data_IF_156999192338
#
_entry.id   IF_156999192338
#
_cell.length_a   1.000
_cell.length_b   1.000
_cell.length_c   1.000
_cell.angle_alpha   90.00
_cell.angle_beta   90.00
_cell.angle_gamma   90.00
#
_symmetry.space_group_name_H-M   'P 1'
#
loop_
_entity.id
_entity.type
_entity.pdbx_description
1 polymer ?
#
# COMPACT_ATOMS: atom_id res chain seq x y z
N UNK A 1 -41.20 -17.68 -8.37
CA UNK A 1 -40.11 -17.03 -7.26
C UNK A 1 -39.84 -15.93 -7.54
N UNK A 2 -39.93 -14.70 -6.18
CA UNK A 2 -39.71 -13.78 -6.51
C UNK A 2 -38.26 -13.37 -6.61
N UNK A 3 -38.01 -12.45 -7.70
CA UNK A 3 -36.97 -12.11 -8.31
C UNK A 3 -36.48 -10.88 -7.41
N UNK A 4 -35.35 -11.31 -6.71
CA UNK A 4 -34.74 -9.98 -5.58
C UNK A 4 -34.16 -8.87 -6.26
N UNK A 5 -34.22 -7.39 -6.13
CA UNK A 5 -33.95 -6.53 -6.42
C UNK A 5 -32.44 -6.95 -6.91
N UNK A 6 -31.63 -5.82 -7.80
CA UNK A 6 -30.21 -6.30 -8.09
C UNK A 6 -29.47 -5.40 -6.79
N UNK A 7 -28.56 -5.68 -6.25
CA UNK A 7 -27.46 -4.86 -5.34
C UNK A 7 -27.23 -3.33 -5.48
N UNK A 8 -27.94 -2.69 -4.63
CA UNK A 8 -27.60 -1.17 -4.73
C UNK A 8 -25.94 -0.71 -4.72
N UNK A 9 -25.64 0.02 -5.35
CA UNK A 9 -24.12 0.62 -5.45
C UNK A 9 -24.19 1.13 -4.41
N UNK A 10 -22.64 1.31 -3.58
CA UNK A 10 -22.61 1.69 -2.07
C UNK A 10 -22.91 3.26 -2.61
N UNK A 11 -23.38 4.01 -1.83
CA UNK A 11 -24.10 4.96 -1.56
C UNK A 11 -23.13 6.39 -2.12
N UNK A 12 -23.21 7.19 -2.90
CA UNK A 12 -22.04 7.73 -3.61
C UNK A 12 -22.50 8.92 -2.75
N UNK A 13 -21.86 9.04 -1.68
CA UNK A 13 -20.96 10.28 -1.53
C UNK A 13 -20.77 11.01 -2.50
N UNK A 14 -21.78 12.22 -2.92
CA UNK A 14 -21.82 13.14 -3.66
C UNK A 14 -20.44 14.44 -3.83
N UNK A 15 -19.38 14.23 -2.45
CA UNK A 15 -18.39 14.75 -2.44
C UNK A 15 -17.50 14.67 -3.44
N UNK A 16 -17.60 15.72 -4.33
CA UNK A 16 -16.10 15.78 -5.27
C UNK A 16 -15.32 15.75 -4.88
N UNK A 17 -14.01 15.34 -6.20
CA UNK A 17 -12.99 15.02 -5.87
C UNK A 17 -12.27 15.23 -4.44
N UNK A 18 -12.26 14.49 -3.94
CA UNK A 18 -11.47 14.52 -2.28
C UNK A 18 -10.85 15.90 -2.27
N UNK A 19 -10.66 16.65 -1.15
CA UNK A 19 -9.51 17.79 -0.75
C UNK A 19 -8.02 16.69 -0.53
N UNK A 20 -7.33 17.59 -0.77
CA UNK A 20 -5.64 17.18 -0.17
C UNK A 20 -5.26 17.87 0.97
N UNK A 21 -4.59 17.74 1.78
CA UNK A 21 -3.65 18.07 2.85
C UNK A 21 -2.36 17.59 2.18
N UNK A 22 -1.19 18.98 2.49
CA UNK A 22 -0.01 18.74 2.19
C UNK A 22 0.88 18.68 3.37
N UNK A 23 1.79 17.59 3.74
CA UNK A 23 2.42 18.27 4.74
C UNK A 23 4.04 17.84 4.14
N UNK A 24 4.45 19.36 4.88
CA UNK A 24 5.84 19.97 3.88
C UNK A 24 7.28 19.71 4.81
N UNK A 25 8.19 19.85 4.46
CA UNK A 25 9.60 20.19 4.71
C UNK A 25 9.49 21.68 5.08
N UNK A 26 10.06 21.87 6.31
CA UNK A 26 10.02 23.78 6.32
C UNK A 26 11.23 24.49 6.17
N UNK A 27 12.40 23.63 5.87
CA UNK A 27 13.65 24.36 5.16
C UNK A 27 13.87 24.74 3.72
N UNK A 28 12.39 23.90 2.89
CA UNK A 28 12.25 23.48 1.29
C UNK A 28 11.75 24.54 1.40
N UNK A 29 11.46 25.55 0.18
CA UNK A 29 10.48 26.37 -0.65
C UNK A 29 9.70 25.77 -1.02
N UNK A 30 8.44 26.62 -0.73
CA UNK A 30 7.11 26.43 -1.88
C UNK A 30 6.77 25.37 -2.87
N UNK A 31 7.98 25.98 -3.48
CA UNK A 31 7.72 25.45 -4.83
C UNK A 31 8.64 23.63 -5.00
N UNK A 32 9.11 23.67 -3.90
CA UNK A 32 9.46 22.09 -4.05
C UNK A 32 8.17 21.28 -3.54
N UNK A 33 8.25 19.67 -3.83
CA UNK A 33 7.15 18.86 -3.36
C UNK A 33 7.02 19.01 -1.78
N UNK A 34 5.81 18.78 -1.58
CA UNK A 34 5.61 18.64 -0.06
C UNK A 34 5.93 16.92 0.20
N UNK A 35 6.12 16.73 1.47
CA UNK A 35 7.00 15.53 1.90
C UNK A 35 5.64 14.47 1.85
N UNK A 36 4.33 14.62 2.22
CA UNK A 36 3.70 13.54 2.42
C UNK A 36 2.44 14.32 1.33
N UNK A 37 1.29 13.73 0.88
CA UNK A 37 0.19 14.54 0.87
C UNK A 37 -1.39 13.31 1.05
N UNK A 38 -1.89 13.72 1.88
CA UNK A 38 -3.20 12.21 2.17
C UNK A 38 -4.62 13.47 1.45
N UNK A 39 -5.16 12.78 1.72
CA UNK A 39 -7.04 12.82 1.06
C UNK A 39 -7.21 13.12 2.47
N UNK A 40 -8.48 14.45 2.35
CA UNK A 40 -8.55 15.16 3.62
C UNK A 40 -10.19 14.48 3.81
N UNK A 41 -10.11 13.14 4.13
CA UNK A 41 -11.55 12.78 4.10
C UNK A 41 -11.81 11.96 5.71
N UNK A 42 -11.03 12.13 6.57
CA UNK A 42 -11.03 11.84 7.98
C UNK A 42 -12.34 12.61 9.16
N UNK A 43 -12.89 13.63 8.58
CA UNK A 43 -13.58 14.00 9.66
C UNK A 43 -14.95 13.95 9.45
N UNK A 44 -15.93 14.31 10.04
CA UNK A 44 -17.37 13.83 9.93
C UNK A 44 -18.02 14.78 8.60
N UNK A 45 -17.53 15.51 7.99
CA UNK A 45 -18.00 15.70 6.49
C UNK A 45 -17.32 15.97 5.49
N UNK A 46 -16.34 14.05 5.53
CA UNK A 46 -15.45 13.79 4.74
C UNK A 46 -14.51 15.01 4.27
N UNK A 47 -14.10 15.61 5.06
CA UNK A 47 -12.72 16.75 5.38
C UNK A 47 -11.78 16.43 6.49
N UNK A 48 -10.93 17.19 6.06
CA UNK A 48 -9.76 16.71 6.85
C UNK A 48 -8.91 15.63 6.86
N UNK A 49 -7.55 15.45 7.81
CA UNK A 49 -6.65 14.14 7.90
C UNK A 49 -6.78 14.06 9.45
N UNK A 50 -6.41 12.70 9.92
CA UNK A 50 -6.56 12.33 11.45
C UNK A 50 -5.01 12.61 11.98
N UNK A 51 -5.00 13.51 13.19
CA UNK A 51 -3.69 14.25 13.83
C UNK A 51 -2.94 12.96 13.64
N UNK A 52 -2.90 11.80 14.07
CA UNK A 52 -2.09 10.63 15.01
C UNK A 52 -1.66 9.98 13.36
N UNK A 53 -2.82 9.65 12.07
CA UNK A 53 -1.90 9.27 11.18
C UNK A 53 -1.29 9.94 10.28
N UNK A 54 -1.50 11.73 10.43
CA UNK A 54 -0.75 12.39 9.92
C UNK A 54 1.14 12.41 10.50
N UNK A 55 0.86 12.43 12.09
CA UNK A 55 2.09 12.29 12.83
C UNK A 55 2.77 11.33 12.88
N UNK A 56 2.06 10.29 12.54
CA UNK A 56 3.24 8.95 12.37
C UNK A 56 3.58 8.95 11.37
N UNK A 57 2.92 9.04 10.23
CA UNK A 57 3.42 8.81 8.99
C UNK A 57 4.74 9.19 8.49
N UNK A 58 4.57 10.70 9.11
CA UNK A 58 5.66 12.12 8.76
C UNK A 58 6.69 11.53 9.58
N UNK A 59 6.74 11.26 10.96
CA UNK A 59 7.65 10.66 11.66
C UNK A 59 8.62 9.20 11.00
N UNK A 60 7.56 8.12 10.39
CA UNK A 60 8.19 6.88 9.45
C UNK A 60 9.41 7.40 8.73
N UNK A 61 8.61 8.13 7.75
CA UNK A 61 9.61 9.06 6.67
C UNK A 61 10.94 9.63 7.30
N UNK A 62 10.53 9.79 8.57
CA UNK A 62 11.67 11.06 8.96
C UNK A 62 12.89 10.17 10.14
N UNK A 63 12.47 8.88 9.89
CA UNK A 63 13.42 7.61 10.88
C UNK A 63 12.85 7.69 12.19
N UNK A 64 11.41 7.74 12.38
CA UNK A 64 10.78 7.01 13.11
C UNK A 64 10.49 8.28 14.47
N UNK A 65 10.67 9.89 14.03
CA UNK A 65 10.42 11.10 15.16
C UNK A 65 9.33 10.93 15.49
N UNK A 66 8.54 10.35 15.38
CA UNK A 66 7.08 11.05 16.02
C UNK A 66 6.63 11.45 17.53
N UNK A 67 7.78 10.61 18.39
CA UNK A 67 8.45 11.12 19.77
C UNK A 67 8.27 12.34 19.56
N UNK A 68 9.35 12.80 18.80
CA UNK A 68 10.13 14.47 18.76
C UNK A 68 9.90 15.61 18.16
N UNK A 69 8.75 14.63 16.83
CA UNK A 69 8.59 15.71 15.80
C UNK A 69 6.93 16.16 16.35
N UNK A 70 6.78 17.24 15.59
CA UNK A 70 5.34 17.69 15.64
C UNK A 70 5.18 18.26 14.61
N UNK A 71 3.71 18.98 14.00
CA UNK A 71 2.71 18.91 13.01
C UNK A 71 2.55 20.68 13.49
N UNK A 72 2.97 22.00 12.66
CA UNK A 72 2.85 22.96 12.96
C UNK A 72 2.10 23.79 11.48
N UNK A 73 1.28 24.43 11.49
CA UNK A 73 0.68 25.55 10.47
C UNK A 73 1.55 26.86 10.67
N UNK A 74 1.81 27.54 9.18
CA UNK A 74 2.25 28.68 9.29
C UNK A 74 1.36 29.86 9.38
N UNK A 75 1.57 31.09 10.29
CA UNK A 75 0.77 31.72 10.41
C UNK A 75 0.78 33.21 9.49
N UNK A 76 0.22 33.96 9.44
CA UNK A 76 -0.25 35.09 8.75
C UNK A 76 1.15 36.14 8.61
N UNK A 77 2.16 35.67 9.36
CA UNK A 77 2.91 36.75 9.94
C UNK A 77 4.58 35.72 9.04
N UNK A 78 4.37 34.88 8.77
CA UNK A 78 5.90 33.63 8.66
C UNK A 78 5.85 32.77 9.13
N UNK A 79 5.83 32.86 10.44
CA UNK A 79 5.80 31.90 11.47
C UNK A 79 5.23 30.85 11.78
N UNK A 80 6.10 30.10 12.48
CA UNK A 80 5.58 28.52 12.65
C UNK A 80 4.84 28.36 14.12
N UNK A 81 3.27 27.47 14.17
CA UNK A 81 2.87 27.19 15.43
C UNK A 81 2.71 26.12 15.27
N UNK A 82 3.05 25.25 16.34
CA UNK A 82 2.68 23.78 16.52
C UNK A 82 1.34 24.01 16.82
N UNK A 83 0.83 22.87 16.16
CA UNK A 83 -0.49 22.27 16.17
C UNK A 83 -0.76 21.77 17.95
N UNK A 84 -1.90 21.66 18.52
CA UNK A 84 -2.04 21.27 19.54
C UNK A 84 -3.11 20.05 19.89
N UNK A 85 -2.55 19.14 19.61
CA UNK A 85 -2.99 17.73 19.82
C UNK A 85 -4.56 17.73 20.60
N UNK A 86 -4.08 18.07 21.74
CA UNK A 86 -5.84 18.20 23.21
C UNK A 86 -6.89 19.38 22.43
N UNK A 87 -6.66 19.67 21.13
CA UNK A 87 -7.62 20.94 21.06
C UNK A 87 -8.29 20.13 19.40
N UNK A 88 -7.48 19.74 18.79
CA UNK A 88 -7.15 19.12 17.21
C UNK A 88 -7.17 17.84 17.00
N UNK A 89 -7.84 16.67 16.97
CA UNK A 89 -8.03 15.39 16.22
C UNK A 89 -7.76 15.28 14.75
N UNK A 90 -8.53 16.28 13.78
CA UNK A 90 -8.37 16.43 12.21
C UNK A 90 -8.12 17.19 12.29
N UNK A 91 -6.75 17.75 10.80
CA UNK A 91 -6.45 18.59 10.86
C UNK A 91 -6.57 19.13 9.41
N UNK A 92 -7.00 20.39 9.30
CA UNK A 92 -8.28 20.90 8.23
C UNK A 92 -7.32 22.05 7.15
N UNK A 93 -6.38 22.62 7.97
CA UNK A 93 -5.69 23.19 6.48
C UNK A 93 -5.07 22.77 5.22
N UNK A 94 -4.94 23.26 4.29
CA UNK A 94 -4.63 22.67 3.05
C UNK A 94 -3.21 22.52 3.14
N UNK A 95 -1.98 23.17 3.86
CA UNK A 95 -0.65 22.77 4.37
C UNK A 95 -0.51 22.55 5.79
N UNK A 96 0.33 21.98 6.02
CA UNK A 96 1.00 21.94 7.24
C UNK A 96 2.32 21.19 6.86
N UNK A 97 3.53 21.89 8.35
CA UNK A 97 4.99 21.74 8.10
C UNK A 97 5.05 20.46 9.31
N UNK A 98 5.94 19.64 8.27
CA UNK A 98 6.51 18.73 9.75
C UNK A 98 7.89 19.28 10.92
N UNK A 99 8.04 19.10 11.92
CA UNK A 99 9.31 19.42 12.56
C UNK A 99 10.00 18.59 12.99
N UNK A 100 11.16 18.02 13.34
CA UNK A 100 12.13 17.02 13.91
C UNK A 100 12.75 17.92 15.27
N UNK A 101 12.04 17.19 16.42
CA UNK A 101 13.04 17.76 17.52
C UNK A 101 12.73 19.61 17.61
N UNK A 102 13.39 19.90 18.53
CA UNK A 102 13.89 22.11 18.40
C UNK A 102 14.43 22.38 17.20
N UNK A 103 14.78 21.74 16.14
CA UNK A 103 15.37 22.01 15.10
C UNK A 103 14.45 23.68 14.32
N UNK A 104 15.68 24.46 13.85
CA UNK A 104 15.20 25.70 13.12
C UNK A 104 14.54 25.33 11.48
N UNK A 105 13.35 25.97 11.64
CA UNK A 105 12.88 25.77 10.22
C UNK A 105 13.58 25.69 9.34
N UNK A 106 15.48 26.37 9.16
CA UNK A 106 16.11 26.15 8.35
C UNK A 106 16.96 25.15 7.67
N UNK A 107 16.58 24.32 8.78
CA UNK A 107 17.53 22.85 9.20
C UNK A 107 16.55 21.87 8.03
N UNK A 108 17.85 21.51 7.08
CA UNK A 108 17.20 20.34 6.13
C UNK A 108 17.77 18.76 6.71
N UNK A 109 16.67 18.43 7.80
CA UNK A 109 16.42 16.79 8.48
C UNK A 109 16.31 16.21 7.67
N UNK A 110 16.92 14.55 7.25
CA UNK A 110 17.12 14.33 6.22
C UNK A 110 15.59 12.95 6.05
N UNK A 111 15.83 12.55 5.00
CA UNK A 111 14.02 11.78 4.93
C UNK A 111 14.47 10.52 4.02
N UNK A 112 13.62 9.54 4.47
CA UNK A 112 14.37 8.11 4.27
C UNK A 112 12.81 7.81 2.81
N UNK A 113 13.51 7.80 1.57
CA UNK A 113 13.58 7.82 0.40
C UNK A 113 12.59 6.41 0.01
N UNK A 114 12.61 5.51 0.40
CA UNK A 114 11.79 4.16 0.17
C UNK A 114 11.86 3.22 1.77
N UNK A 115 10.81 2.53 1.32
CA UNK A 115 10.51 0.90 2.40
C UNK A 115 11.77 0.21 2.54
N UNK A 116 12.79 -0.23 1.65
CA UNK A 116 13.85 -0.34 1.52
C UNK A 116 15.15 0.09 2.63
N UNK A 117 15.25 1.23 2.41
CA UNK A 117 16.09 2.06 4.22
C UNK A 117 14.99 2.25 5.17
N UNK A 118 14.16 2.06 5.34
CA UNK A 118 13.58 2.68 6.64
C UNK A 118 13.57 0.78 7.30
N UNK A 119 13.95 1.66 8.62
CA UNK A 119 14.72 0.47 9.83
C UNK A 119 13.27 0.64 10.38
N UNK A 120 12.71 -0.67 10.93
CA UNK A 120 11.67 -0.70 12.14
C UNK A 120 11.95 -0.79 13.55
N UNK A 121 11.02 0.32 14.04
CA UNK A 121 11.36 0.75 15.43
C UNK A 121 10.87 -0.63 16.35
N UNK A 122 11.25 -1.27 17.12
CA UNK A 122 11.72 -2.56 17.63
C UNK A 122 11.35 -2.10 19.14
N UNK A 123 10.21 -2.25 19.64
CA UNK A 123 9.11 -2.14 21.36
C UNK A 123 9.42 -0.38 21.07
N UNK A 124 9.37 0.24 20.04
CA UNK A 124 9.22 1.89 20.29
C UNK A 124 7.75 1.88 19.15
N UNK A 125 7.30 1.51 18.91
CA UNK A 125 5.79 1.90 18.32
C UNK A 125 5.32 2.80 18.78
N UNK A 126 4.65 3.73 18.44
CA UNK A 126 3.65 4.76 18.28
C UNK A 126 2.61 4.20 19.39
N UNK A 127 2.23 5.76 20.41
CA UNK A 127 1.31 5.05 21.45
C UNK A 127 0.15 4.82 20.96
N UNK A 128 -0.28 5.31 20.00
CA UNK A 128 -1.88 4.55 19.94
C UNK A 128 -1.26 2.89 19.18
N UNK A 129 -0.97 2.88 18.58
CA UNK A 129 -0.27 1.38 18.29
C UNK A 129 -0.05 0.78 19.19
N UNK A 130 0.66 0.90 20.48
CA UNK A 130 1.28 -0.10 20.95
C UNK A 130 0.03 -0.50 22.18
N UNK A 131 -1.44 0.61 21.89
CA UNK A 131 -2.35 0.36 22.87
C UNK A 131 -3.15 -0.79 22.24
N UNK A 132 -3.47 -1.14 21.04
CA UNK A 132 -4.35 -1.81 20.22
C UNK A 132 -4.20 -3.23 20.99
N UNK A 133 -4.99 -3.63 21.37
CA UNK A 133 -5.38 -4.99 21.83
C UNK A 133 -5.57 -6.18 20.75
N UNK A 134 -4.53 -6.84 20.49
CA UNK A 134 -4.76 -7.97 19.51
C UNK A 134 -5.25 -9.58 19.86
N UNK A 135 -6.47 -9.68 19.67
CA UNK A 135 -7.16 -11.11 20.12
C UNK A 135 -5.93 -12.33 20.02
N UNK A 136 -5.81 -12.96 20.71
CA UNK A 136 -5.47 -14.39 20.65
C UNK A 136 -5.65 -15.35 19.70
N UNK A 137 -5.45 -16.15 18.68
CA UNK A 137 -6.50 -17.08 18.07
C UNK A 137 -5.86 -17.86 18.52
N UNK A 138 -6.87 -19.33 18.55
CA UNK A 138 -6.47 -20.97 19.29
C UNK A 138 -5.31 -21.26 18.49
N UNK A 139 -4.78 -22.03 19.02
CA UNK A 139 -3.19 -22.89 18.29
C UNK A 139 -3.97 -23.45 17.23
N UNK A 140 -3.26 -23.48 16.26
CA UNK A 140 -3.73 -24.61 15.23
C UNK A 140 -2.05 -25.36 15.04
N UNK A 141 -2.41 -26.34 14.51
CA UNK A 141 -1.27 -26.89 13.72
C UNK A 141 -1.12 -26.67 12.37
N UNK A 142 -1.79 -26.24 11.35
CA UNK A 142 -1.70 -25.55 10.32
C UNK A 142 -0.90 -24.98 10.35
N UNK A 143 -0.11 -24.85 8.95
CA UNK A 143 1.16 -23.72 8.79
C UNK A 143 0.93 -22.86 7.59
N UNK A 144 1.21 -21.52 7.50
CA UNK A 144 1.45 -20.92 6.08
C UNK A 144 -0.04 -20.30 6.10
N UNK A 145 -0.49 -19.92 4.48
CA UNK A 145 -1.78 -19.56 4.16
C UNK A 145 -3.12 -20.34 4.67
N UNK A 146 -2.93 -21.77 4.72
CA UNK A 146 -3.71 -22.42 5.27
C UNK A 146 -4.48 -22.66 6.97
N UNK A 147 -3.32 -21.89 7.72
CA UNK A 147 -3.42 -21.54 8.94
C UNK A 147 -4.38 -20.24 8.73
N UNK A 148 -3.57 -19.21 7.94
CA UNK A 148 -4.35 -17.93 7.84
C UNK A 148 -5.94 -18.13 7.79
N UNK A 149 -6.06 -18.67 6.76
CA UNK A 149 -7.47 -18.97 6.07
C UNK A 149 -8.31 -20.22 7.32
N UNK A 150 -7.76 -21.18 7.94
CA UNK A 150 -8.67 -21.43 9.17
C UNK A 150 -9.00 -20.66 10.16
N UNK A 151 -7.92 -19.77 10.85
CA UNK A 151 -8.18 -18.54 11.33
C UNK A 151 -9.10 -17.58 11.32
N UNK A 152 -9.43 -17.17 9.98
CA UNK A 152 -10.24 -15.90 9.62
C UNK A 152 -11.51 -16.51 9.20
N UNK A 153 -11.49 -17.82 8.22
CA UNK A 153 -12.64 -18.30 8.12
C UNK A 153 -13.88 -17.42 6.76
N UNK A 154 -13.70 -16.04 6.78
CA UNK A 154 -13.84 -15.70 5.76
C UNK A 154 -13.11 -13.81 5.69
N UNK A 155 -13.16 -12.97 4.92
CA UNK A 155 -12.55 -11.67 4.67
C UNK A 155 -12.91 -11.24 5.89
N UNK A 156 -11.77 -10.54 6.09
CA UNK A 156 -11.40 -9.84 7.38
C UNK A 156 -12.01 -8.58 7.44
N UNK A 157 -12.52 -8.05 5.92
CA UNK A 157 -12.31 -6.84 5.57
C UNK A 157 -14.16 -6.67 5.11
N UNK A 158 -14.55 -7.36 4.30
CA UNK A 158 -15.85 -7.73 3.99
C UNK A 158 -17.25 -8.55 4.15
N UNK A 159 -16.37 -9.60 5.57
CA UNK A 159 -16.95 -10.67 6.14
C UNK A 159 -17.62 -11.91 5.07
N UNK A 160 -17.42 -12.00 3.17
CA UNK A 160 -17.45 -12.90 2.59
C UNK A 160 -16.62 -13.72 2.86
N UNK A 161 -17.72 -15.23 2.82
CA UNK A 161 -17.12 -16.23 2.87
C UNK A 161 -16.32 -16.79 1.49
N UNK A 162 -16.90 -16.14 0.67
CA UNK A 162 -16.57 -17.00 -1.25
C UNK A 162 -15.27 -15.48 -1.81
N UNK A 163 -14.63 -16.29 -2.27
CA UNK A 163 -13.26 -16.12 -3.33
C UNK A 163 -12.40 -15.21 -2.37
N UNK A 164 -11.45 -16.38 -1.77
CA UNK A 164 -10.80 -15.82 -0.41
C UNK A 164 -9.56 -16.22 -0.79
N UNK A 165 -8.17 -15.19 -0.37
CA UNK A 165 -7.03 -14.77 -0.77
C UNK A 165 -6.54 -14.72 0.27
N UNK A 166 -4.82 -15.07 0.38
CA UNK A 166 -4.58 -15.19 2.02
C UNK A 166 -3.37 -13.12 1.20
N UNK A 167 -3.26 -12.42 2.38
CA UNK A 167 -2.69 -11.55 1.17
C UNK A 167 -1.83 -11.48 2.85
N UNK A 168 -0.13 -10.58 2.62
CA UNK A 168 0.55 -10.51 3.22
C UNK A 168 0.87 -8.82 4.19
N UNK A 169 1.24 -8.53 5.20
CA UNK A 169 1.29 -7.16 5.70
C UNK A 169 2.28 -7.16 5.06
N UNK A 170 3.85 -7.59 5.66
CA UNK A 170 4.92 -7.15 4.57
C UNK A 170 4.84 -8.67 3.23
N UNK A 171 4.80 -8.10 2.38
CA UNK A 171 5.03 -8.49 1.09
C UNK A 171 6.83 -9.64 1.11
N UNK A 172 5.88 -10.60 0.67
CA UNK A 172 7.40 -11.73 -0.01
C UNK A 172 8.24 -10.72 -0.45
N UNK A 173 8.32 -9.98 -1.64
CA UNK A 173 9.04 -9.09 -2.40
C UNK A 173 10.04 -8.47 -1.61
N UNK A 174 9.54 -8.31 -0.21
CA UNK A 174 10.31 -7.46 1.01
C UNK A 174 10.80 -8.33 2.10
N UNK A 175 10.90 -9.84 1.26
CA UNK A 175 11.62 -10.90 2.88
C UNK A 175 12.61 -10.56 2.67
N UNK A 176 13.37 -9.80 2.13
CA UNK A 176 15.25 -9.26 2.69
C UNK A 176 15.09 -8.63 3.39
N UNK A 177 14.06 -7.33 3.43
CA UNK A 177 14.04 -6.18 4.24
C UNK A 177 13.75 -6.86 5.60
N UNK A 178 12.17 -7.65 5.54
CA UNK A 178 11.66 -8.43 6.88
C UNK A 178 12.94 -9.25 7.29
N UNK A 179 14.05 -9.86 6.71
CA UNK A 179 15.55 -10.76 7.69
C UNK A 179 16.35 -9.17 8.22
N UNK A 180 16.27 -8.51 7.46
CA UNK A 180 17.30 -7.17 7.48
C UNK A 180 16.97 -6.08 8.92
N UNK A 181 15.59 -6.54 9.50
CA UNK A 181 14.87 -6.02 10.40
C UNK A 181 14.45 -6.99 10.92
N UNK A 182 15.32 -8.07 11.20
CA UNK A 182 14.82 -8.68 12.09
C UNK A 182 13.35 -9.00 12.74
N UNK A 183 12.62 -9.59 11.68
CA UNK A 183 11.07 -9.27 11.91
C UNK A 183 10.35 -10.73 12.38
N UNK A 184 11.28 -11.66 12.00
CA UNK A 184 11.35 -12.90 12.99
C UNK A 184 10.89 -13.20 14.29
N UNK A 185 10.84 -11.92 14.74
CA UNK A 185 11.11 -12.16 16.25
C UNK A 185 9.57 -11.96 16.88
N UNK A 186 8.56 -11.17 15.62
CA UNK A 186 6.94 -11.64 15.87
C UNK A 186 6.27 -12.62 15.03
N UNK A 187 7.23 -13.59 14.42
CA UNK A 187 7.04 -14.82 14.29
C UNK A 187 6.18 -15.74 15.28
N UNK A 188 5.14 -16.33 15.74
CA UNK A 188 4.50 -17.64 16.48
C UNK A 188 5.48 -19.02 16.15
N UNK A 189 5.95 -19.36 14.75
CA UNK A 189 6.10 -20.07 14.23
C UNK A 189 8.18 -20.20 14.28
N UNK A 190 8.84 -20.34 15.43
CA UNK A 190 10.43 -20.49 15.30
C UNK A 190 11.15 -21.48 14.82
N UNK A 191 9.91 -22.46 13.67
CA UNK A 191 10.43 -23.47 12.58
C UNK A 191 9.82 -23.21 10.89
N UNK A 192 9.67 -22.14 10.73
CA UNK A 192 9.22 -22.05 9.42
C UNK A 192 10.61 -21.64 8.53
N UNK A 193 10.85 -22.43 7.29
CA UNK A 193 11.64 -21.90 6.97
C UNK A 193 11.44 -20.74 6.02
N UNK A 194 10.96 -19.88 5.86
CA UNK A 194 10.29 -19.15 5.18
C UNK A 194 9.75 -17.73 6.57
N UNK A 195 10.32 -17.08 7.19
CA UNK A 195 9.61 -16.45 8.60
C UNK A 195 8.24 -15.46 7.85
N UNK A 196 8.24 -15.10 6.61
CA UNK A 196 7.66 -13.74 5.93
C UNK A 196 6.16 -14.67 5.84
N UNK A 197 5.86 -16.55 5.45
CA UNK A 197 4.97 -16.74 5.72
C UNK A 197 4.02 -17.34 6.99
N UNK A 198 4.81 -16.94 7.92
CA UNK A 198 4.09 -16.90 9.56
C UNK A 198 2.97 -16.55 9.35
N UNK A 199 1.72 -16.93 9.79
CA UNK A 199 0.70 -16.64 9.99
C UNK A 199 0.14 -15.40 10.60
N UNK A 200 1.08 -14.99 11.57
CA UNK A 200 1.57 -13.34 11.95
C UNK A 200 1.43 -12.92 11.19
N UNK A 201 2.09 -13.10 9.97
CA UNK A 201 2.52 -11.71 9.07
C UNK A 201 1.14 -11.78 7.45
N UNK A 202 -0.12 -12.49 7.84
CA UNK A 202 -0.66 -13.14 6.68
C UNK A 202 -2.14 -12.38 7.43
N UNK A 203 -3.18 -12.35 6.60
CA UNK A 203 -4.49 -12.17 6.59
C UNK A 203 -5.46 -13.29 5.58
N UNK A 204 -6.36 -12.72 5.67
CA UNK A 204 -7.39 -13.75 4.33
C UNK A 204 -8.79 -12.55 4.26
N UNK A 205 -8.25 -12.38 2.84
CA UNK A 205 -9.37 -10.99 1.95
C UNK A 205 -9.92 -11.76 0.69
N UNK A 206 -11.03 -11.06 0.08
CA UNK A 206 -11.48 -11.04 -0.56
C UNK A 206 -10.72 -10.93 -1.48
N UNK A 207 -10.61 -11.18 -2.58
CA UNK A 207 -9.49 -11.20 -4.04
C UNK A 207 -9.48 -10.01 -4.72
N UNK A 208 -10.80 -8.80 -4.49
CA UNK A 208 -10.52 -7.72 -5.21
C UNK A 208 -10.14 -6.78 -3.77
N UNK A 209 -10.35 -7.25 -2.57
CA UNK A 209 -9.89 -6.41 -1.82
C UNK A 209 -8.21 -6.72 -1.43
N UNK A 210 -7.73 -8.03 -1.89
CA UNK A 210 -7.01 -8.32 -1.47
C UNK A 210 -5.55 -7.47 -2.79
N UNK A 211 -6.40 -7.32 -3.66
CA UNK A 211 -5.80 -6.08 -4.96
C UNK A 211 -5.80 -5.07 -4.44
N UNK A 212 -6.71 -4.38 -3.91
CA UNK A 212 -6.95 -3.29 -3.38
C UNK A 212 -5.73 -2.61 -2.54
N UNK A 213 -5.51 -3.91 -1.63
CA UNK A 213 -4.35 -4.01 -0.58
C UNK A 213 -3.20 -3.79 -0.66
N UNK A 214 -2.81 -4.57 -2.03
CA UNK A 214 -1.06 -4.91 -2.52
C UNK A 214 -0.93 -3.84 -3.45
N UNK A 215 -2.29 -3.19 -4.23
CA UNK A 215 -1.80 -1.46 -4.53
C UNK A 215 -1.64 -0.51 -3.89
N UNK A 216 -1.47 -0.81 -2.57
CA UNK A 216 -1.61 0.42 -1.40
C UNK A 216 -2.56 1.16 -1.13
N UNK A 217 -3.99 1.12 -1.70
CA UNK A 217 -4.73 1.80 -1.96
C UNK A 217 -5.16 1.85 -0.29
N UNK A 218 -5.35 1.21 0.09
CA UNK A 218 -5.62 1.38 2.02
C UNK A 218 -4.52 0.70 2.81
N UNK A 219 -4.23 1.16 4.14
CA UNK A 219 -4.19 0.06 5.25
C UNK A 219 -4.99 0.50 6.36
N UNK A 220 -4.36 -0.40 7.73
CA UNK A 220 -5.13 -0.79 9.28
C UNK A 220 -4.20 0.84 9.18
N UNK A 221 -5.00 1.69 10.63
CA UNK A 221 -4.47 2.77 11.39
C UNK A 221 -5.15 2.90 12.61
N UNK A 222 -4.56 3.04 13.52
CA UNK A 222 -5.22 3.13 15.12
C UNK A 222 -6.36 4.13 14.86
N UNK A 223 -7.30 4.25 15.43
CA UNK A 223 -8.55 5.13 15.61
C UNK A 223 -9.12 4.67 17.40
N UNK A 224 -9.36 5.81 17.82
CA UNK A 224 -10.03 6.19 18.92
C UNK A 224 -11.22 6.05 19.50
N UNK A 225 -11.62 5.08 20.17
CA UNK A 225 -13.24 5.23 20.52
C UNK A 225 -13.23 5.82 21.21
N UNK A 226 -13.79 7.01 20.99
CA UNK A 226 -14.24 8.18 21.73
C UNK A 226 -15.17 7.77 23.05
N UNK A 227 -16.41 6.63 22.58
CA UNK A 227 -17.06 6.11 23.81
C UNK A 227 -16.39 5.44 24.65
N UNK A 228 -15.54 4.32 24.52
CA UNK A 228 -15.25 3.36 25.44
C UNK A 228 -13.88 3.70 25.75
N UNK A 229 -12.97 4.76 24.85
CA UNK A 229 -11.46 5.38 25.44
C UNK A 229 -10.51 4.25 25.40
N UNK A 230 -10.83 3.16 24.09
CA UNK A 230 -10.55 2.39 23.39
C UNK A 230 -9.61 2.43 22.01
N UNK A 231 -8.25 1.88 22.09
CA UNK A 231 -7.71 2.08 20.82
C UNK A 231 -7.89 0.93 19.85
N UNK A 232 -8.49 1.06 18.54
CA UNK A 232 -8.92 -0.12 17.81
C UNK A 232 -8.48 -0.06 16.20
N UNK A 233 -8.33 -0.75 15.58
CA UNK A 233 -8.27 -0.40 13.93
C UNK A 233 -8.53 -0.34 13.15
N UNK A 234 -8.96 0.61 12.42
CA UNK A 234 -9.81 1.00 11.49
C UNK A 234 -8.75 0.65 9.69
N UNK A 235 -10.02 0.81 8.95
CA UNK A 235 -9.51 1.25 7.48
C UNK A 235 -9.18 2.22 7.08
N UNK A 236 -7.85 2.73 6.51
CA UNK A 236 -7.38 4.19 6.32
C UNK A 236 -7.77 4.42 4.71
N UNK A 237 -7.93 4.90 3.78
CA UNK A 237 -7.67 5.47 2.56
C UNK A 237 -6.51 6.51 2.16
N UNK A 238 -5.34 6.14 1.50
CA UNK A 238 -4.56 7.56 1.29
C UNK A 238 -4.62 8.11 0.06
N UNK A 239 -5.25 7.10 -1.19
CA UNK A 239 -5.55 7.72 -2.52
C UNK A 239 -6.60 7.20 -3.16
N UNK A 240 -7.79 8.04 -2.87
CA UNK A 240 -8.82 7.56 -3.40
C UNK A 240 -9.16 7.67 -5.01
N UNK A 241 -8.23 8.38 -5.75
CA UNK A 241 -7.92 8.72 -6.84
C UNK A 241 -8.40 7.37 -7.85
N UNK A 242 -9.32 7.23 -8.98
CA UNK A 242 -9.37 6.42 -9.52
C UNK A 242 -10.64 5.41 -8.92
N UNK A 243 -10.71 5.29 -7.93
CA UNK A 243 -11.98 4.31 -7.09
C UNK A 243 -13.04 5.02 -6.19
N UNK A 244 -13.84 5.92 -6.65
CA UNK A 244 -15.10 6.15 -5.94
C UNK A 244 -15.27 5.73 -4.84
N UNK A 245 -15.31 4.47 -5.13
CA UNK A 245 -15.90 3.04 -4.05
C UNK A 245 -14.74 3.15 -2.91
N UNK A 246 -14.07 3.28 -3.30
CA UNK A 246 -12.93 3.01 -1.66
C UNK A 246 -13.21 3.58 -0.42
N UNK A 247 -13.73 4.90 -0.64
CA UNK A 247 -14.01 5.91 0.74
C UNK A 247 -15.55 5.28 1.39
N UNK A 248 -16.70 5.23 0.55
CA UNK A 248 -18.20 4.62 0.99
C UNK A 248 -17.54 3.29 1.51
N UNK A 249 -16.69 2.62 1.12
CA UNK A 249 -16.64 0.91 1.50
C UNK A 249 -15.64 0.51 2.05
N UNK A 250 -15.02 1.85 2.81
CA UNK A 250 -13.62 1.09 3.01
C UNK A 250 -12.73 2.45 4.20
N UNK A 251 -13.05 3.63 3.88
CA UNK A 251 -12.84 4.68 4.84
C UNK A 251 -13.15 4.27 6.48
N UNK A 252 -12.63 4.95 7.21
CA UNK A 252 -12.48 4.40 8.91
C UNK A 252 -13.77 3.29 9.27
N UNK A 253 -13.79 2.00 8.61
CA UNK A 253 -14.09 1.21 8.72
C UNK A 253 -13.40 -0.03 9.41
N UNK A 254 -14.36 -0.54 10.72
CA UNK A 254 -13.25 -1.31 11.14
C UNK A 254 -13.44 -3.27 10.47
N UNK A 255 -12.63 -3.76 10.75
CA UNK A 255 -12.36 -4.88 10.01
C UNK A 255 -12.89 -6.14 11.36
N UNK A 256 -13.60 -7.22 10.97
CA UNK A 256 -13.76 -7.98 11.63
C UNK A 256 -12.04 -8.10 12.73
N UNK A 257 -12.41 -9.04 13.48
CA UNK A 257 -11.40 -9.02 14.82
C UNK A 257 -10.37 -10.19 13.97
N UNK A 258 -8.93 -9.32 14.31
CA UNK A 258 -7.97 -9.48 13.41
C UNK A 258 -6.81 -10.27 14.73
N UNK A 259 -7.51 -11.46 14.73
CA UNK A 259 -6.80 -12.45 16.12
C UNK A 259 -5.45 -13.22 15.27
N UNK A 260 -4.47 -13.61 16.44
CA UNK A 260 -3.41 -13.79 16.16
C UNK A 260 -2.53 -13.59 15.01
N UNK A 261 -2.66 -11.97 14.80
CA UNK A 261 -1.97 -11.19 13.96
C UNK A 261 -0.98 -10.30 14.77
N UNK A 262 0.23 -10.41 14.14
CA UNK A 262 1.16 -9.16 15.25
C UNK A 262 0.83 -8.11 14.50
N UNK A 263 1.09 -6.97 15.54
CA UNK A 263 0.66 -5.17 15.67
C UNK A 263 1.90 -4.83 15.08
N UNK A 264 2.84 -5.74 14.88
CA UNK A 264 4.43 -4.95 13.94
C UNK A 264 4.17 -5.34 12.57
N UNK A 265 3.63 -6.35 12.30
CA UNK A 265 3.51 -6.38 10.48
C UNK A 265 2.27 -5.95 10.64
N UNK A 266 1.62 -5.28 11.36
CA UNK A 266 0.11 -4.77 10.66
C UNK A 266 0.75 -3.08 11.11
N UNK A 267 1.80 -2.76 11.42
CA UNK A 267 2.74 -1.57 11.67
C UNK A 267 3.14 -1.20 10.30
N UNK A 268 4.22 -2.45 9.90
CA UNK A 268 4.91 -2.33 8.63
C UNK A 268 4.21 -2.15 7.72
N UNK A 269 2.96 -2.72 7.02
CA UNK A 269 2.27 -2.53 6.31
C UNK A 269 1.76 -1.01 5.87
N UNK A 270 1.65 -0.56 7.44
CA UNK A 270 1.15 1.06 7.27
C UNK A 270 2.25 1.99 6.74
N UNK A 271 3.42 1.62 7.25
CA UNK A 271 4.91 2.17 6.85
C UNK A 271 4.93 1.91 5.07
N UNK A 272 4.75 0.44 4.89
CA UNK A 272 4.83 0.36 4.01
C UNK A 272 4.39 0.57 2.74
N UNK A 273 3.03 1.19 2.89
CA UNK A 273 1.65 1.84 2.30
C UNK A 273 2.11 3.63 2.36
N UNK A 274 2.74 3.98 3.17
CA UNK A 274 3.32 5.19 2.81
C UNK A 274 4.33 5.22 2.16
N UNK A 275 5.07 4.81 1.80
CA UNK A 275 6.07 4.66 0.60
C UNK A 275 5.67 4.67 -0.85
N UNK A 276 5.17 5.20 -1.12
CA UNK A 276 4.06 4.95 -2.22
C UNK A 276 4.35 6.41 -2.93
N UNK A 277 4.39 6.50 -4.26
CA UNK A 277 4.79 7.58 -5.36
C UNK A 277 3.82 8.45 -5.17
N UNK A 278 2.20 8.21 -4.67
CA UNK A 278 0.71 9.22 -4.28
C UNK A 278 0.87 9.43 -3.09
N UNK A 279 1.79 8.55 -1.99
CA UNK A 279 1.92 9.17 -0.90
C UNK A 279 2.86 9.65 -0.39
N UNK A 280 4.26 9.68 -1.01
CA UNK A 280 5.29 9.96 -0.45
C UNK A 280 5.75 10.95 -1.84
N UNK A 281 6.03 12.01 -1.56
CA UNK A 281 6.24 12.95 -3.26
C UNK A 281 7.39 13.71 -3.07
N UNK A 282 8.35 13.92 -2.17
CA UNK A 282 9.06 14.60 -1.38
C UNK A 282 10.42 15.31 -3.05
N UNK A 283 10.44 13.60 -3.89
CA UNK A 283 11.61 13.64 -4.39
C UNK A 283 11.50 14.03 -5.58
N UNK A 284 10.25 14.56 -6.36
CA UNK A 284 9.88 15.15 -7.59
C UNK A 284 10.20 16.50 -7.94
N UNK A 285 10.40 17.12 -7.08
CA UNK A 285 11.59 18.21 -7.02
C UNK A 285 12.96 18.63 -8.05
N UNK A 286 13.39 19.87 -8.21
CA UNK A 286 14.67 19.81 -8.34
C UNK A 286 15.63 20.39 -7.54
N UNK A 287 15.62 19.86 -5.93
CA UNK A 287 16.28 20.53 -5.20
C UNK A 287 17.33 19.21 -4.91
N UNK A 288 18.44 19.97 -4.02
CA UNK A 288 18.94 18.76 -3.59
C UNK A 288 18.34 18.66 -1.53
N UNK A 289 18.00 16.85 -1.89
CA UNK A 289 17.51 16.65 -0.62
C UNK A 289 18.58 15.95 0.27
N UNK A 290 18.49 16.15 1.42
CA UNK A 290 19.06 15.47 2.69
C UNK A 290 18.30 14.04 2.51
N UNK A 291 19.00 12.95 2.77
CA UNK A 291 18.21 11.61 2.90
C UNK A 291 18.87 10.39 3.60
N UNK A 292 17.76 9.70 4.17
CA UNK A 292 18.75 8.92 5.13
C UNK A 292 18.59 7.36 4.20
N UNK A 293 19.84 6.83 3.82
CA UNK A 293 20.09 5.60 3.50
C UNK A 293 20.48 4.64 4.63
N UNK A 294 20.15 3.15 4.13
CA UNK A 294 20.32 2.29 4.94
C UNK A 294 21.55 1.50 4.49
N UNK A 295 22.67 1.08 4.50
CA UNK A 295 23.87 0.38 3.80
C UNK A 295 23.60 -1.31 4.95
N UNK A 296 22.89 -1.86 3.51
CA UNK A 296 22.61 -3.72 4.21
C UNK A 296 24.25 -4.56 5.01
N UNK A 297 25.44 -3.70 4.06
CA UNK A 297 26.97 -4.36 4.30
C UNK A 297 27.26 -3.98 5.72
N UNK A 298 27.00 -2.52 5.66
CA UNK A 298 27.49 -1.83 7.36
C UNK A 298 27.00 -2.01 8.25
N UNK A 299 25.21 -2.51 8.19
CA UNK A 299 24.03 -2.34 8.71
C UNK A 299 23.66 -1.44 9.17
N UNK A 300 24.08 -0.03 8.70
CA UNK A 300 24.12 1.76 8.98
C UNK A 300 23.20 2.60 8.45
N UNK A 301 22.69 3.24 9.09
CA UNK A 301 22.20 4.33 8.36
C UNK A 301 22.99 5.39 8.25
N UNK A 302 23.14 6.10 6.84
CA UNK A 302 23.95 7.07 6.41
C UNK A 302 23.25 8.37 5.91
N UNK A 303 23.59 9.39 6.54
CA UNK A 303 22.98 10.56 5.75
C UNK A 303 23.76 11.13 4.65
N UNK A 304 22.89 11.80 3.29
CA UNK A 304 23.65 12.18 2.34
C UNK A 304 22.56 12.89 1.47
N UNK A 305 23.52 13.79 1.05
CA UNK A 305 22.59 14.72 -0.09
C UNK A 305 22.69 14.35 -1.62
N UNK A 306 22.07 14.19 -1.76
CA UNK A 306 21.12 13.58 -3.01
C UNK A 306 19.92 14.39 -4.01
N UNK A 307 20.55 14.34 -5.52
CA UNK A 307 19.11 14.82 -6.09
C UNK A 307 17.88 14.00 -6.81
N UNK A 308 17.13 14.34 -6.97
CA UNK A 308 15.97 13.36 -7.42
C UNK A 308 16.28 12.19 -8.22
N UNK A 309 16.94 12.58 -9.35
CA UNK A 309 17.56 11.24 -10.44
C UNK A 309 18.40 10.15 -9.32
N UNK A 310 19.18 10.50 -8.42
CA UNK A 310 19.97 10.03 -7.59
C UNK A 310 19.37 9.08 -6.56
N UNK A 311 18.42 10.03 -5.81
CA UNK A 311 17.24 9.41 -5.39
C UNK A 311 16.34 8.10 -5.84
N UNK A 312 16.28 8.41 -7.17
CA UNK A 312 15.42 7.22 -7.64
C UNK A 312 16.52 6.04 -8.26
N UNK A 313 17.72 6.49 -8.51
CA UNK A 313 19.07 4.98 -8.56
C UNK A 313 18.67 4.73 -6.93
N UNK A 314 18.54 4.88 -6.16
CA UNK A 314 18.83 4.35 -4.68
C UNK A 314 17.77 3.92 -4.21
N UNK A 315 16.79 3.99 -3.97
CA UNK A 315 15.50 3.85 -3.88
C UNK A 315 15.21 1.88 -3.71
N UNK A 316 16.02 1.18 -4.08
CA UNK A 316 16.18 -0.78 -4.10
C UNK A 316 17.70 -0.69 -3.68
N UNK A 317 17.68 -1.56 -2.57
CA UNK A 317 19.05 -1.60 -1.64
C UNK A 317 18.57 -3.46 -1.53
N UNK A 318 17.91 -3.65 -1.89
CA UNK A 318 17.26 -5.35 -1.67
C UNK A 318 16.34 -5.57 -3.24
N UNK A 319 17.91 -6.15 -3.71
CA UNK A 319 16.97 -7.27 -4.78
C UNK A 319 15.97 -7.92 -4.87
N UNK A 320 14.92 -7.53 -5.73
CA UNK A 320 13.50 -8.08 -5.40
C UNK A 320 14.04 -9.53 -6.32
N UNK A 321 13.98 -11.03 -5.41
CA UNK A 321 14.03 -11.83 -5.87
C UNK A 321 12.53 -12.79 -5.95
N UNK A 322 12.26 -11.90 -6.66
CA UNK A 322 10.66 -12.26 -7.00
C UNK A 322 10.72 -12.99 -8.87
N UNK A 323 11.24 -14.15 -8.03
CA UNK A 323 10.92 -15.76 -9.84
C UNK A 323 9.56 -15.71 -9.51
N UNK A 324 8.96 -14.56 -10.56
CA UNK A 324 7.73 -15.34 -11.26
C UNK A 324 7.68 -15.42 -12.52
N UNK A 325 7.57 -16.98 -13.12
CA UNK A 325 7.51 -16.85 -14.40
C UNK A 325 6.42 -16.13 -15.21
N UNK A 326 6.79 -14.99 -15.71
CA UNK A 326 6.21 -14.30 -16.40
C UNK A 326 6.37 -15.13 -17.57
N UNK A 327 5.50 -15.61 -18.89
CA UNK A 327 5.42 -16.19 -19.75
C UNK A 327 5.98 -15.62 -20.89
N UNK A 328 7.69 -15.50 -20.82
CA UNK A 328 8.44 -15.20 -21.94
C UNK A 328 7.56 -15.63 -23.33
N UNK A 329 7.33 -14.31 -23.74
CA UNK A 329 6.78 -13.83 -24.85
C UNK A 329 7.63 -14.94 -25.90
N UNK A 330 7.44 -15.74 -26.93
CA UNK A 330 7.88 -16.46 -27.78
C UNK A 330 8.85 -15.61 -28.31
N UNK A 331 9.97 -15.46 -28.87
CA UNK A 331 10.56 -14.20 -29.89
C UNK A 331 9.88 -15.29 -31.43
N UNK A 332 9.06 -14.30 -32.26
CA UNK A 332 8.67 -14.35 -33.52
C UNK A 332 9.62 -14.93 -34.55
N UNK A 333 9.89 -15.91 -34.83
CA UNK A 333 10.94 -17.02 -35.82
C UNK A 333 10.02 -16.05 -37.36
N UNK A 334 10.87 -14.94 -37.69
CA UNK A 334 10.76 -14.90 -39.17
C UNK A 334 11.98 -16.12 -40.39
N UNK A 335 10.66 -17.10 -40.63
CA UNK A 335 11.02 -17.96 -41.66
C UNK A 335 11.25 -16.91 -42.98
N UNK A 336 12.32 -17.05 -43.63
CA UNK A 336 12.11 -16.76 -45.08
C UNK A 336 13.70 -18.04 -45.43
N UNK A 337 13.35 -19.00 -46.01
CA UNK A 337 13.65 -19.42 -47.24
C UNK A 337 15.00 -19.52 -47.69
N UNK A 338 15.30 -20.72 -47.47
CA UNK A 338 15.91 -21.80 -49.34
C UNK A 338 16.14 -23.10 -49.07
N UNK A 339 15.61 -23.44 -49.89
CA UNK A 339 15.56 -25.01 -50.46
C UNK A 339 16.34 -25.82 -50.64
N UNK A 340 15.79 -27.40 -50.22
CA UNK A 340 16.43 -28.68 -51.27
C UNK A 340 15.99 -30.01 -50.68
N UNK A 341 14.98 -30.23 -51.41
CA UNK A 341 15.30 -31.80 -52.30
C UNK A 341 15.82 -33.22 -51.28
N UNK A 342 15.18 -33.95 -51.70
CA UNK A 342 15.54 -35.75 -51.62
C UNK A 342 15.69 -36.40 -49.91
N UNK A 343 14.70 -36.93 -49.98
CA UNK A 343 13.67 -37.91 -50.75
C UNK A 343 13.18 -39.80 -49.89
N UNK A 344 12.19 -40.07 -49.98
CA UNK A 344 11.29 -41.51 -49.79
C UNK A 344 11.69 -42.13 -48.22
N UNK A 345 11.07 -42.73 -47.69
CA UNK A 345 10.22 -43.89 -47.81
C UNK A 345 9.13 -44.12 -46.57
N UNK A 346 7.61 -44.33 -46.87
CA UNK A 346 7.12 -45.39 -46.23
C UNK A 346 6.99 -45.86 -44.52
N UNK A 347 5.77 -45.86 -43.99
CA UNK A 347 4.68 -46.53 -44.20
C UNK A 347 4.26 -46.22 -42.02
N UNK A 348 2.97 -46.50 -42.28
CA UNK A 348 2.09 -46.82 -41.19
C UNK A 348 0.76 -46.45 -40.11
N UNK A 349 -0.12 -47.00 -40.51
CA UNK A 349 -1.67 -46.79 -40.06
C UNK A 349 -1.71 -46.54 -38.76
N UNK A 350 -2.81 -46.00 -37.93
CA UNK A 350 -3.98 -46.27 -37.03
C UNK A 350 -4.52 -44.83 -36.59
N UNK A 351 -5.73 -45.04 -37.04
CA UNK A 351 -6.92 -44.81 -35.77
C UNK A 351 -7.20 -43.66 -34.72
N UNK A 352 -7.52 -41.97 -35.26
CA UNK A 352 -8.62 -41.92 -34.86
C UNK A 352 -9.06 -42.00 -33.56
N UNK A 353 -9.10 -40.59 -32.37
CA UNK A 353 -10.62 -39.97 -32.49
C UNK A 353 -10.78 -38.44 -32.54
N UNK A 354 -11.72 -38.27 -32.87
CA UNK A 354 -12.38 -36.78 -33.14
C UNK A 354 -12.66 -35.41 -31.85
N UNK A 355 -12.81 -34.25 -32.49
CA UNK A 355 -13.30 -33.44 -31.91
C UNK A 355 -12.48 -32.43 -30.83
N UNK A 356 -11.62 -31.35 -31.05
CA UNK A 356 -11.36 -30.15 -30.25
C UNK A 356 -11.73 -28.52 -31.20
N UNK A 357 -12.78 -28.46 -30.84
CA UNK A 357 -12.74 -27.26 -31.76
C UNK A 357 -12.71 -25.87 -31.69
N UNK A 358 -11.82 -25.22 -32.72
CA UNK A 358 -10.71 -23.87 -32.66
C UNK A 358 -11.47 -23.21 -32.03
N UNK A 359 -10.85 -22.79 -30.90
CA UNK A 359 -10.73 -21.06 -30.21
C UNK A 359 -10.16 -19.94 -30.79
N UNK A 360 -10.88 -19.66 -31.97
CA UNK A 360 -9.90 -18.19 -33.11
C UNK A 360 -11.04 -17.43 -33.22
N UNK A 361 -11.16 -16.25 -32.24
CA UNK A 361 -11.82 -15.37 -33.28
C UNK A 361 -10.79 -14.47 -33.90
N UNK A 362 -11.42 -14.34 -35.45
CA UNK A 362 -10.94 -13.43 -36.26
C UNK A 362 -11.45 -12.03 -35.94
N UNK A 363 -10.77 -11.54 -36.04
CA UNK A 363 -11.18 -9.98 -36.00
C UNK A 363 -10.65 -9.75 -37.48
N UNK A 364 -11.95 -9.70 -38.23
CA UNK A 364 -12.60 -8.96 -39.28
C UNK A 364 -12.46 -7.31 -38.92
N UNK A 365 -11.61 -6.46 -40.01
CA UNK A 365 -11.83 -4.82 -39.68
C UNK A 365 -12.59 -5.01 -41.11
N UNK A 366 -13.55 -4.01 -41.72
CA UNK A 366 -14.14 -3.56 -42.65
C UNK A 366 -14.82 -2.00 -42.18
N UNK A 367 -13.94 -1.12 -42.98
CA UNK A 367 -14.49 0.32 -42.47
C UNK A 367 -15.44 0.65 -44.02
N UNK A 368 -16.53 1.25 -43.54
CA UNK A 368 -17.03 2.65 -44.49
C UNK A 368 -18.34 2.43 -44.51
N UNK A 369 -18.94 4.05 -44.23
CA UNK A 369 -20.25 4.77 -45.41
C UNK A 369 -21.46 4.50 -45.13
N UNK A 370 -22.45 5.37 -44.72
CA UNK A 370 -24.34 6.12 -45.48
C UNK A 370 -24.87 5.82 -44.08
N UNK A 371 -25.85 6.46 -43.84
CA UNK A 371 -26.18 7.86 -44.22
C UNK A 371 -26.92 8.08 -42.85
N UNK A 372 -27.24 9.32 -43.09
CA UNK A 372 -28.10 10.09 -41.80
C UNK A 372 -29.42 9.74 -42.36
N UNK A 373 -30.72 9.34 -41.06
CA UNK A 373 -31.87 10.22 -40.93
C UNK A 373 -32.48 9.67 -39.83
N UNK A 374 -32.97 11.47 -38.91
CA UNK A 374 -33.68 11.44 -38.07
C UNK A 374 -34.94 11.51 -38.89
N UNK A 375 -35.99 11.65 -38.14
CA UNK A 375 -37.75 12.00 -38.75
C UNK A 375 -38.13 12.74 -37.72
N UNK A 376 -38.53 14.15 -37.35
CA UNK A 376 -39.05 14.73 -36.36
C UNK A 376 -40.41 14.64 -36.11
N UNK A 377 -40.64 14.41 -34.73
CA UNK A 377 -41.96 14.52 -33.43
C UNK A 377 -41.86 14.93 -32.05
#
# INVERSE_FOLDING_TARGET
>A
MPVRPPLEPPPNTDTGDPGYIDFRHPAYPDSEAALLRFAAIDGDHGDGVDFEVALVACGIITGNTWHCGYIAEMDTGGGYVKVDKSTTDVLRRRTYYYFVDEQRPGYKYPVIPSFDHWRFPHRNLPFAWKNINMPQASRSMLKRKIAAQDRDGTCRISRHASALEVAHFVPVADEKWFASNKMDQYVKSGSETRPTEDPTNLITLRRDIHYLFDTRRFTFVPKQDTARQEWSLALHVFAPDENPDLIPLYHNRSPAPLSGISIEHVFARFAWTIFSEKTLRFFKGVAEYVVLLFDPQAGKVIETKLRSPEVRMSLKIFSSSSRTPSPKKRPRDQSAEDDQFWGEERDDVSVASDWDPPRGRRRERSWDYCNSNSPPG
#
